data_IF_725989811936
#
_entry.id   IF_725989811936
#
_cell.length_a   1.000
_cell.length_b   1.000
_cell.length_c   1.000
_cell.angle_alpha   90.00
_cell.angle_beta   90.00
_cell.angle_gamma   90.00
#
_symmetry.space_group_name_H-M   'P 1'
#
loop_
_entity.id
_entity.type
_entity.pdbx_description
1 polymer ?
#
# COMPACT_ATOMS: atom_id res chain seq x y z
N UNK A 1 -6.02 -37.25 1.67
CA UNK A 1 -7.10 -38.27 1.54
C UNK A 1 -8.26 -37.41 2.68
N UNK A 2 -8.90 -36.50 2.39
CA UNK A 2 -9.87 -35.78 3.33
C UNK A 2 -11.26 -36.71 3.66
N UNK A 3 -11.26 -37.30 5.00
CA UNK A 3 -12.76 -38.34 4.97
C UNK A 3 -13.52 -37.22 5.03
N UNK A 4 -14.45 -37.76 5.75
CA UNK A 4 -16.07 -37.27 6.07
C UNK A 4 -16.14 -36.69 7.24
N UNK A 5 -15.02 -37.24 7.56
CA UNK A 5 -14.69 -36.76 9.97
C UNK A 5 -13.56 -35.40 9.74
N UNK A 6 -13.23 -34.92 8.46
CA UNK A 6 -12.59 -33.36 8.13
C UNK A 6 -13.80 -32.66 7.63
N UNK A 7 -14.83 -32.82 7.56
CA UNK A 7 -16.18 -31.84 7.10
C UNK A 7 -16.73 -31.43 8.29
N UNK A 8 -15.95 -29.90 8.48
CA UNK A 8 -17.57 -28.68 9.51
C UNK A 8 -18.61 -29.30 9.25
N UNK A 9 -19.53 -29.43 10.31
CA UNK A 9 -21.37 -29.47 10.53
C UNK A 9 -21.30 -27.71 9.94
N UNK A 10 -22.70 -27.65 9.51
CA UNK A 10 -23.27 -26.53 8.90
C UNK A 10 -23.39 -25.46 10.17
N UNK A 11 -23.52 -25.99 11.35
CA UNK A 11 -23.10 -25.32 12.56
C UNK A 11 -21.88 -24.54 12.87
N UNK A 12 -20.90 -25.79 12.57
CA UNK A 12 -19.41 -24.89 12.65
C UNK A 12 -18.80 -24.33 11.58
N UNK A 13 -19.59 -24.50 10.42
CA UNK A 13 -19.64 -23.33 9.34
C UNK A 13 -19.80 -21.75 9.66
N UNK A 14 -21.04 -22.14 9.78
CA UNK A 14 -22.13 -20.89 10.63
C UNK A 14 -21.34 -19.97 11.76
N UNK A 15 -20.97 -21.05 12.56
CA UNK A 15 -19.68 -19.96 13.73
C UNK A 15 -18.82 -19.61 13.18
N UNK A 16 -18.05 -20.37 12.57
CA UNK A 16 -16.68 -19.99 11.83
C UNK A 16 -17.20 -18.63 10.71
N UNK A 17 -18.31 -18.62 10.15
CA UNK A 17 -18.68 -17.45 9.68
C UNK A 17 -19.01 -15.84 10.48
N UNK A 18 -19.77 -16.19 11.63
CA UNK A 18 -19.95 -15.29 12.76
C UNK A 18 -18.52 -14.82 13.19
N UNK A 19 -17.31 -15.77 13.93
CA UNK A 19 -16.39 -15.22 14.13
C UNK A 19 -15.15 -14.33 13.11
N UNK A 20 -15.36 -14.97 11.63
CA UNK A 20 -14.80 -14.40 10.74
C UNK A 20 -15.85 -12.85 10.55
N UNK A 21 -17.15 -12.58 10.65
CA UNK A 21 -17.16 -11.37 10.23
C UNK A 21 -17.46 -10.76 11.53
N UNK A 22 -17.15 -10.99 12.85
CA UNK A 22 -16.96 -10.26 14.15
C UNK A 22 -15.30 -9.51 14.08
N UNK A 23 -14.22 -10.26 13.89
CA UNK A 23 -13.04 -9.83 13.50
C UNK A 23 -13.48 -8.71 12.12
N UNK A 24 -13.78 -9.04 10.76
CA UNK A 24 -14.16 -7.77 9.68
C UNK A 24 -15.11 -6.58 10.39
N UNK A 25 -15.67 -7.03 11.29
CA UNK A 25 -16.51 -5.36 11.82
C UNK A 25 -15.78 -4.79 12.70
N UNK A 26 -15.27 -5.20 13.54
CA UNK A 26 -14.01 -4.45 14.07
C UNK A 26 -12.82 -3.97 13.63
N UNK A 27 -11.98 -4.45 12.21
CA UNK A 27 -11.36 -4.28 12.11
C UNK A 27 -12.17 -2.70 10.70
N UNK A 28 -13.19 -2.98 10.48
CA UNK A 28 -13.83 -1.74 9.52
C UNK A 28 -14.40 -0.83 10.34
N UNK A 29 -14.64 -0.73 11.50
CA UNK A 29 -15.18 0.02 12.66
C UNK A 29 -13.90 0.97 13.18
N UNK A 30 -13.04 0.35 13.03
CA UNK A 30 -10.90 0.74 13.72
C UNK A 30 -10.80 1.68 12.18
N UNK A 31 -11.06 1.67 11.14
CA UNK A 31 -10.37 2.39 10.12
C UNK A 31 -11.02 3.74 10.43
N UNK A 32 -10.07 4.93 10.25
CA UNK A 32 -10.38 6.14 10.48
C UNK A 32 -9.14 7.28 10.17
N UNK A 33 -8.85 8.10 10.71
CA UNK A 33 -8.12 8.98 10.34
C UNK A 33 -7.17 8.84 10.51
N UNK A 34 -6.59 8.27 11.44
CA UNK A 34 -4.98 7.95 11.21
C UNK A 34 -4.65 6.90 10.10
N UNK A 35 -5.23 6.30 9.63
CA UNK A 35 -4.92 5.58 7.99
C UNK A 35 -4.54 6.22 7.39
N UNK A 36 -5.73 7.46 7.09
CA UNK A 36 -5.57 8.68 6.05
C UNK A 36 -4.32 9.07 6.42
N UNK A 37 -3.96 9.90 7.60
CA UNK A 37 -3.16 10.37 8.14
C UNK A 37 -1.27 9.74 7.77
N UNK A 38 -1.68 8.39 8.23
CA UNK A 38 -0.44 7.55 8.11
C UNK A 38 0.67 7.89 6.31
N UNK A 39 -0.79 7.57 5.45
CA UNK A 39 -0.35 7.48 3.69
C UNK A 39 -0.28 8.69 3.37
N UNK A 40 -0.68 9.89 4.28
CA UNK A 40 -0.56 11.44 3.45
C UNK A 40 1.17 11.31 3.78
N UNK A 41 1.75 11.29 5.20
CA UNK A 41 2.87 11.06 5.61
C UNK A 41 4.06 10.11 4.36
N UNK A 42 3.55 9.20 4.38
CA UNK A 42 4.19 8.05 3.42
C UNK A 42 4.33 9.35 2.01
N UNK A 43 3.50 9.44 1.43
CA UNK A 43 3.44 10.17 -0.16
C UNK A 43 4.26 11.03 0.47
N UNK A 44 4.09 12.25 1.45
CA UNK A 44 5.21 13.19 1.25
C UNK A 44 6.76 13.10 1.69
N UNK A 45 7.01 11.74 2.23
CA UNK A 45 7.87 11.69 2.54
C UNK A 45 8.75 10.79 0.95
N UNK A 46 7.58 10.05 -0.11
CA UNK A 46 8.32 10.01 -0.78
C UNK A 46 8.57 10.88 -1.91
N UNK A 47 7.60 11.94 -1.79
CA UNK A 47 7.96 13.39 -2.46
C UNK A 47 9.22 13.95 -2.50
N UNK A 48 9.75 13.95 -1.25
CA UNK A 48 10.35 14.79 -0.35
C UNK A 48 11.87 14.22 -0.76
N UNK A 49 11.73 12.40 -1.05
CA UNK A 49 12.72 11.92 -1.22
C UNK A 49 13.43 12.07 -3.01
N UNK A 50 12.37 11.39 -3.50
CA UNK A 50 12.07 12.15 -5.25
C UNK A 50 12.84 13.60 -5.65
N UNK A 51 12.48 14.08 -4.72
CA UNK A 51 12.74 15.87 -5.19
C UNK A 51 14.12 16.22 -4.67
N UNK A 52 14.50 15.97 -3.51
CA UNK A 52 16.32 15.69 -2.51
C UNK A 52 17.21 14.98 -3.90
N UNK A 53 16.27 13.68 -4.25
CA UNK A 53 17.44 12.53 -5.31
C UNK A 53 17.86 13.06 -6.26
N UNK A 54 16.66 13.92 -6.93
CA UNK A 54 16.67 14.39 -8.33
C UNK A 54 17.51 15.56 -8.19
N UNK A 55 17.72 16.54 -7.30
CA UNK A 55 18.39 17.61 -6.77
C UNK A 55 19.78 17.55 -6.54
N UNK A 56 19.70 16.56 -5.86
CA UNK A 56 21.21 15.73 -5.66
C UNK A 56 21.76 15.24 -6.82
N UNK A 57 20.98 14.84 -7.66
CA UNK A 57 22.08 14.51 -8.89
C UNK A 57 22.46 15.22 -9.83
N UNK A 58 22.51 16.76 -10.11
CA UNK A 58 22.96 17.67 -10.41
C UNK A 58 24.42 17.71 -9.76
N UNK A 59 24.48 17.67 -8.57
CA UNK A 59 26.05 17.59 -8.06
C UNK A 59 26.42 15.40 -8.26
N UNK A 60 26.22 14.82 -9.09
CA UNK A 60 26.01 13.45 -9.13
C UNK A 60 27.48 13.26 -9.50
N UNK A 61 28.12 14.05 -10.29
CA UNK A 61 29.52 13.97 -10.22
C UNK A 61 30.78 14.07 -9.63
N UNK A 62 30.09 14.61 -8.14
CA UNK A 62 30.72 14.29 -6.82
C UNK A 62 30.26 13.36 -5.61
N UNK A 63 31.15 11.87 -5.39
CA UNK A 63 30.71 11.17 -4.94
C UNK A 63 30.21 11.19 -4.00
N UNK A 64 30.00 12.09 -2.85
CA UNK A 64 28.73 11.40 -1.74
C UNK A 64 27.63 12.40 -2.33
N UNK A 65 27.49 12.77 -3.03
CA UNK A 65 26.37 13.67 -3.66
C UNK A 65 25.56 12.49 -4.43
N UNK A 66 26.17 12.26 -5.27
CA UNK A 66 25.71 10.95 -6.12
C UNK A 66 25.10 9.74 -5.66
N UNK A 67 26.06 9.29 -4.25
CA UNK A 67 25.56 7.85 -3.11
C UNK A 67 24.44 8.72 -2.09
N UNK A 68 24.00 9.61 -1.77
CA UNK A 68 22.70 10.34 -1.66
C UNK A 68 21.96 10.74 -2.40
N UNK A 69 21.93 10.67 -3.67
CA UNK A 69 21.21 11.06 -4.60
C UNK A 69 20.75 9.52 -5.29
N UNK A 70 21.47 8.49 -4.86
CA UNK A 70 20.63 7.03 -5.64
C UNK A 70 20.30 6.67 -4.71
N UNK A 71 20.66 6.79 -3.06
CA UNK A 71 19.78 6.36 -1.83
C UNK A 71 18.47 7.35 -1.80
N UNK A 72 18.43 8.04 -2.26
CA UNK A 72 17.12 8.86 -1.79
C UNK A 72 16.24 8.68 -2.88
N UNK A 73 16.99 8.60 -4.18
CA UNK A 73 16.03 7.85 -4.98
C UNK A 73 15.60 6.31 -4.81
N UNK A 74 16.52 5.56 -4.73
CA UNK A 74 16.41 4.39 -4.54
C UNK A 74 14.76 4.49 -3.26
N UNK A 75 14.81 4.88 -2.29
CA UNK A 75 14.01 5.09 -0.93
C UNK A 75 12.90 5.47 -1.42
N UNK A 76 12.80 6.70 -2.12
CA UNK A 76 11.36 7.04 -3.08
C UNK A 76 10.42 6.47 -3.89
N UNK A 77 11.84 5.59 -4.78
CA UNK A 77 11.09 4.48 -5.43
C UNK A 77 10.32 2.75 -4.82
N UNK A 78 10.73 2.33 -3.78
CA UNK A 78 9.90 1.90 -2.48
C UNK A 78 8.94 2.01 -2.14
N UNK A 79 9.11 3.21 -1.61
CA UNK A 79 7.31 3.75 -0.96
C UNK A 79 6.50 3.71 -1.77
N UNK A 80 7.08 4.50 -3.16
CA UNK A 80 6.05 4.80 -4.32
C UNK A 80 5.51 3.44 -5.09
N UNK A 81 6.28 1.88 -5.24
CA UNK A 81 5.92 0.79 -5.34
C UNK A 81 5.06 -0.05 -4.04
N UNK A 82 5.81 -0.06 -3.07
CA UNK A 82 5.54 -0.66 -2.14
C UNK A 82 4.69 -0.50 -1.22
N UNK A 83 4.64 1.01 -0.80
CA UNK A 83 3.75 1.43 -0.08
C UNK A 83 2.55 2.13 -0.30
N UNK A 84 2.66 2.58 -1.44
CA UNK A 84 1.34 3.58 -1.91
C UNK A 84 0.50 2.33 -3.35
N UNK A 85 1.45 2.26 -3.98
CA UNK A 85 1.06 1.89 -5.28
C UNK A 85 0.60 0.50 -4.71
N UNK A 86 1.23 -0.26 -4.80
CA UNK A 86 0.58 -1.81 -4.25
C UNK A 86 -0.73 -1.96 -3.20
N UNK A 87 -0.29 -0.83 -2.08
CA UNK A 87 -2.12 -0.70 -0.80
C UNK A 87 -3.11 -0.09 -1.56
N UNK A 88 -2.89 1.32 -2.50
CA UNK A 88 -3.87 1.69 -2.89
C UNK A 88 -4.24 1.10 -4.39
N UNK A 89 -3.73 0.08 -4.92
CA UNK A 89 -4.41 -0.91 -6.04
C UNK A 89 -5.18 -2.13 -5.89
N UNK A 90 -4.86 -2.35 -4.42
CA UNK A 90 -5.44 -3.51 -3.93
C UNK A 90 -6.63 -3.09 -3.32
N UNK A 91 -6.95 -1.41 -3.01
CA UNK A 91 -8.16 -1.02 -2.45
C UNK A 91 -8.39 -1.02 -1.01
N UNK A 92 -7.00 -1.14 -0.27
CA UNK A 92 -6.84 -0.71 1.04
C UNK A 92 -7.46 0.77 1.35
N UNK A 93 -7.45 1.59 0.73
CA UNK A 93 -8.01 2.86 1.19
C UNK A 93 -9.35 3.50 0.22
N UNK A 94 -10.12 2.56 -0.75
CA UNK A 94 -11.41 3.09 -1.29
C UNK A 94 -12.53 3.54 -0.50
N UNK A 95 -12.48 2.76 1.06
CA UNK A 95 -13.21 3.31 1.79
C UNK A 95 -13.05 4.91 1.91
N UNK A 96 -12.54 5.53 2.19
CA UNK A 96 -11.76 6.47 2.08
C UNK A 96 -12.30 7.80 0.92
N UNK A 97 -12.80 7.24 0.18
CA UNK A 97 -13.49 7.70 -1.41
C UNK A 97 -12.75 8.90 -1.72
N UNK A 98 -11.57 9.05 -1.48
CA UNK A 98 -10.17 10.48 -1.96
C UNK A 98 -10.39 9.92 -3.28
N UNK A 99 -9.96 10.66 -4.20
CA UNK A 99 -9.94 10.35 -5.76
C UNK A 99 -8.37 9.68 -6.06
N UNK A 100 -7.15 10.79 -4.93
CA UNK A 100 -6.22 10.27 -5.53
C UNK A 100 -5.95 9.01 -4.91
N UNK A 101 -6.50 7.95 -4.13
CA UNK A 101 -6.14 6.76 -3.63
C UNK A 101 -7.11 6.14 -4.30
N UNK A 102 -8.11 6.22 -5.23
CA UNK A 102 -9.17 5.23 -5.83
C UNK A 102 -8.09 4.25 -6.17
N UNK A 103 -8.50 3.21 -6.34
CA UNK A 103 -7.88 2.05 -6.58
C UNK A 103 -8.20 1.85 -8.30
N UNK A 104 -9.09 1.84 -8.74
CA UNK A 104 -9.66 1.79 -9.62
C UNK A 104 -9.33 2.79 -10.91
N UNK A 105 -8.79 3.98 -10.53
CA UNK A 105 -7.88 5.22 -11.16
C UNK A 105 -6.28 5.22 -10.59
N UNK A 106 -5.72 4.60 -9.90
CA UNK A 106 -4.50 4.75 -9.40
C UNK A 106 -3.68 4.47 -10.39
N UNK A 107 -2.80 5.24 -11.03
CA UNK A 107 -1.75 4.51 -12.10
C UNK A 107 -0.38 4.69 -11.03
N UNK A 108 0.33 3.66 -10.73
CA UNK A 108 1.41 3.73 -10.36
C UNK A 108 2.43 3.58 -11.41
N UNK A 109 3.59 4.46 -11.05
CA UNK A 109 4.86 4.79 -12.05
C UNK A 109 5.91 3.58 -12.26
N UNK A 110 5.00 2.27 -13.04
CA UNK A 110 5.79 0.72 -12.84
C UNK A 110 6.17 0.30 -14.33
N UNK A 111 6.61 -0.99 -14.53
CA UNK A 111 7.26 -1.51 -15.83
C UNK A 111 5.49 -2.37 -16.33
N UNK A 112 4.49 -2.25 -15.23
CA UNK A 112 3.08 -3.13 -15.30
C UNK A 112 2.09 -1.91 -15.08
N UNK A 113 0.76 -1.86 -16.27
CA UNK A 113 -0.09 -1.05 -16.29
C UNK A 113 -1.04 -1.40 -14.81
N UNK A 114 -1.48 -0.71 -14.20
CA UNK A 114 -2.65 -0.87 -12.76
C UNK A 114 -3.70 -2.00 -13.17
N UNK A 115 -4.07 -1.99 -14.35
CA UNK A 115 -5.13 -3.40 -14.77
C UNK A 115 -4.75 -4.56 -14.34
N UNK A 116 -3.22 -4.32 -14.46
CA UNK A 116 -2.89 -5.65 -14.04
C UNK A 116 -2.74 -6.38 -12.89
N UNK A 117 -2.93 -5.62 -11.67
CA UNK A 117 -2.96 -6.03 -10.52
C UNK A 117 -4.61 -5.85 -9.56
#
# INVERSE_FOLDING_TARGET
MTGLQDRLTPEQIEEFGRELDAIRQRLVADLGKDDVDYINKVIKAQRGFEVAGRGLMYLGFLPPFWLAAVASLSVSKILDNMEIGHNVMHGQYDWTRIPELNSKTFEWDTAAPGDNW
#
